data_IF_732212493886
#
_entry.id   IF_732212493886
#
_cell.length_a   1.000
_cell.length_b   1.000
_cell.length_c   1.000
_cell.angle_alpha   90.00
_cell.angle_beta   90.00
_cell.angle_gamma   90.00
#
_symmetry.space_group_name_H-M   'P 1'
#
loop_
_entity.id
_entity.type
_entity.pdbx_description
1 polymer ?
#
# COMPACT_ATOMS: atom_id res chain seq x y z
N UNK A 1 -17.40 38.17 -75.53
CA UNK A 1 -16.68 39.33 -74.72
C UNK A 1 -16.01 38.70 -73.31
N UNK A 2 -14.58 38.38 -72.67
CA UNK A 2 -14.30 38.56 -71.70
C UNK A 2 -14.34 37.34 -70.54
N UNK A 3 -13.41 36.50 -70.95
CA UNK A 3 -13.08 35.49 -69.79
C UNK A 3 -12.36 35.92 -68.62
N UNK A 4 -12.92 35.70 -67.57
CA UNK A 4 -12.28 35.72 -66.41
C UNK A 4 -12.02 34.21 -65.69
N UNK A 5 -10.72 33.84 -65.97
CA UNK A 5 -10.26 32.64 -65.29
C UNK A 5 -9.91 32.88 -63.47
N UNK A 6 -10.78 32.10 -62.93
CA UNK A 6 -10.52 32.07 -61.34
C UNK A 6 -9.82 31.01 -60.93
N UNK A 7 -8.47 30.92 -60.67
CA UNK A 7 -7.14 29.81 -60.37
C UNK A 7 -8.22 29.24 -58.77
N UNK A 8 -8.65 28.31 -58.57
CA UNK A 8 -9.09 27.90 -57.35
C UNK A 8 -7.51 26.91 -56.82
N UNK A 9 -6.59 28.18 -55.95
CA UNK A 9 -5.78 27.40 -55.03
C UNK A 9 -6.31 26.09 -54.16
N UNK A 10 -5.91 25.08 -54.27
CA UNK A 10 -6.50 23.81 -53.77
C UNK A 10 -5.27 23.55 -52.26
N UNK A 11 -5.86 24.56 -51.16
CA UNK A 11 -4.96 24.50 -50.23
C UNK A 11 -4.63 22.72 -49.76
N UNK A 12 -4.23 21.99 -49.49
CA UNK A 12 -4.06 20.53 -49.18
C UNK A 12 -3.72 20.73 -47.57
N UNK A 13 -4.17 21.01 -46.43
CA UNK A 13 -4.09 20.96 -45.39
C UNK A 13 -3.44 18.98 -44.40
N UNK A 14 -2.17 19.39 -44.77
CA UNK A 14 -1.52 17.94 -44.30
C UNK A 14 -1.52 17.99 -42.89
N UNK A 15 -2.64 17.42 -42.15
CA UNK A 15 -2.86 16.96 -40.52
C UNK A 15 -1.49 15.73 -40.43
N UNK A 16 -0.69 16.46 -39.71
CA UNK A 16 0.61 15.52 -39.25
C UNK A 16 0.60 14.97 -38.15
N UNK A 17 -0.32 13.99 -37.61
CA UNK A 17 -0.96 13.11 -36.87
C UNK A 17 0.73 12.97 -36.27
N UNK A 18 1.62 13.84 -34.80
CA UNK A 18 2.47 13.25 -34.35
C UNK A 18 2.13 12.29 -33.25
N UNK A 19 2.61 10.64 -33.52
CA UNK A 19 1.86 10.01 -32.47
C UNK A 19 3.21 10.22 -31.32
N UNK A 20 3.09 10.81 -30.41
CA UNK A 20 4.01 11.08 -29.06
C UNK A 20 4.60 10.08 -28.57
N UNK A 21 5.48 9.40 -28.44
CA UNK A 21 5.63 8.10 -28.34
C UNK A 21 5.62 8.31 -26.89
N UNK A 22 4.23 7.48 -25.79
CA UNK A 22 4.23 7.79 -24.17
C UNK A 22 5.66 6.76 -24.17
N UNK A 23 6.65 8.02 -23.31
CA UNK A 23 7.68 7.94 -22.86
C UNK A 23 7.29 7.44 -21.61
N UNK A 24 7.61 6.40 -21.14
CA UNK A 24 7.10 5.84 -20.08
C UNK A 24 8.84 6.74 -19.02
N UNK A 25 8.67 7.53 -18.97
CA UNK A 25 9.49 7.97 -17.67
C UNK A 25 9.34 7.31 -16.31
N UNK A 26 9.98 5.93 -16.19
CA UNK A 26 10.38 5.76 -14.73
C UNK A 26 11.49 7.00 -14.06
N UNK A 27 11.02 8.13 -13.66
CA UNK A 27 11.36 8.65 -12.32
C UNK A 27 10.63 9.71 -12.31
N UNK A 28 9.70 9.78 -11.99
CA UNK A 28 8.86 10.72 -11.50
C UNK A 28 8.58 10.42 -9.96
N UNK A 29 9.53 10.23 -9.12
CA UNK A 29 9.75 10.38 -7.70
C UNK A 29 8.81 11.31 -7.36
N UNK A 30 7.17 11.29 -7.00
CA UNK A 30 6.14 12.53 -6.72
C UNK A 30 7.10 12.75 -5.67
N UNK A 31 7.25 14.01 -5.63
CA UNK A 31 6.94 14.99 -4.45
C UNK A 31 5.90 14.79 -3.73
N UNK A 32 5.01 14.28 -3.78
CA UNK A 32 3.91 13.97 -3.03
C UNK A 32 4.19 13.68 -1.73
N UNK A 33 3.60 14.56 -0.26
CA UNK A 33 3.93 14.36 0.57
C UNK A 33 2.39 13.42 1.07
N UNK A 34 2.17 12.35 1.39
CA UNK A 34 1.10 11.92 1.71
C UNK A 34 1.30 12.23 3.65
N UNK A 35 -0.19 12.92 3.84
CA UNK A 35 -0.58 12.70 5.48
C UNK A 35 -0.90 11.62 5.73
N UNK A 36 -1.02 11.26 7.02
CA UNK A 36 -1.12 9.48 7.28
C UNK A 36 -2.73 9.32 6.98
N UNK A 37 -3.67 10.12 6.98
CA UNK A 37 -5.14 10.06 6.69
C UNK A 37 -5.55 9.41 5.48
N UNK A 38 -4.39 10.45 4.05
CA UNK A 38 -5.13 10.32 2.83
C UNK A 38 -4.28 8.80 2.40
N UNK A 39 -2.87 8.67 3.06
CA UNK A 39 -2.50 7.45 3.33
C UNK A 39 -3.45 6.33 3.11
N UNK A 40 -4.28 6.22 4.28
CA UNK A 40 -5.04 4.79 4.73
C UNK A 40 -5.83 4.81 3.79
N UNK A 41 -6.41 6.14 3.27
CA UNK A 41 -7.30 6.02 1.88
C UNK A 41 -7.02 5.61 0.87
N UNK A 42 -5.73 5.97 0.50
CA UNK A 42 -5.17 5.63 -1.02
C UNK A 42 -4.31 4.41 -0.57
N UNK A 43 -3.64 3.95 0.28
CA UNK A 43 -3.00 2.45 0.21
C UNK A 43 -2.95 1.60 -1.04
N UNK A 44 -4.36 1.15 -0.96
CA UNK A 44 -4.72 0.54 -2.61
C UNK A 44 -4.36 0.75 -3.69
N UNK A 45 -4.30 2.03 -3.92
CA UNK A 45 -3.95 3.15 -5.15
C UNK A 45 -2.39 2.89 -5.71
N UNK A 46 -1.43 2.80 -4.01
CA UNK A 46 -0.47 2.81 -4.30
C UNK A 46 0.19 1.75 -3.68
N UNK A 47 -0.08 0.57 -4.04
CA UNK A 47 0.65 -0.73 -3.75
C UNK A 47 1.91 -1.06 -4.92
N UNK A 48 3.07 -1.18 -4.28
CA UNK A 48 4.14 -0.73 -5.31
C UNK A 48 5.12 0.57 -5.03
N UNK A 49 4.07 1.02 -5.09
CA UNK A 49 4.94 2.72 -5.16
C UNK A 49 6.11 3.32 -4.18
N UNK A 50 6.74 4.30 -4.20
CA UNK A 50 7.63 4.90 -3.23
C UNK A 50 6.83 6.11 -3.35
N UNK A 51 6.67 5.98 -1.92
CA UNK A 51 5.63 7.50 -1.57
C UNK A 51 6.49 8.22 -0.38
N UNK A 52 6.41 9.82 -0.16
CA UNK A 52 6.57 10.40 1.37
C UNK A 52 5.96 10.39 2.00
N UNK A 53 5.73 9.80 3.32
CA UNK A 53 4.36 9.65 4.17
C UNK A 53 5.31 10.43 5.43
N UNK A 54 3.81 11.66 5.67
CA UNK A 54 4.36 12.74 7.18
C UNK A 54 3.00 12.49 8.19
N UNK A 55 3.66 12.02 9.47
CA UNK A 55 2.47 12.12 10.80
C UNK A 55 3.27 12.37 11.89
N UNK A 56 2.71 12.45 12.53
CA UNK A 56 3.27 12.46 14.56
C UNK A 56 3.84 10.90 14.86
N UNK A 57 5.18 11.02 15.26
CA UNK A 57 5.49 9.84 15.17
C UNK A 57 5.46 9.63 17.58
N UNK A 58 4.23 8.98 17.51
CA UNK A 58 3.95 8.67 18.64
C UNK A 58 4.19 7.57 19.29
N UNK A 59 4.65 5.96 18.73
CA UNK A 59 5.55 5.33 19.67
C UNK A 59 6.89 4.93 18.24
N UNK A 60 7.72 4.02 18.92
CA UNK A 60 8.45 3.51 18.32
C UNK A 60 8.77 2.33 18.82
N UNK A 61 9.17 1.16 18.41
CA UNK A 61 9.31 -0.64 18.54
C UNK A 61 10.65 -0.37 19.75
N UNK A 62 9.74 -1.04 21.29
CA UNK A 62 11.17 -0.77 22.02
C UNK A 62 12.50 -2.20 22.12
N UNK A 63 12.01 -2.82 20.96
CA UNK A 63 13.38 -3.59 20.51
C UNK A 63 13.80 -3.65 19.58
N UNK A 64 14.40 -2.51 19.46
CA UNK A 64 15.33 -2.18 18.70
C UNK A 64 14.89 -1.02 17.74
N UNK A 65 14.08 0.00 17.27
CA UNK A 65 13.51 0.09 16.53
C UNK A 65 12.91 0.04 15.28
N UNK A 66 12.60 -1.48 14.92
CA UNK A 66 12.06 -2.14 14.05
C UNK A 66 11.08 -1.30 13.20
N UNK A 67 10.00 -0.60 14.10
CA UNK A 67 8.94 0.54 13.69
C UNK A 67 8.87 1.39 14.27
N UNK A 68 7.56 2.40 13.90
CA UNK A 68 7.58 3.39 14.07
C UNK A 68 5.54 3.45 14.31
N UNK A 69 5.00 3.75 15.00
CA UNK A 69 3.37 4.19 14.65
C UNK A 69 3.69 5.51 14.61
N UNK A 70 3.17 6.08 13.27
CA UNK A 70 2.97 7.63 12.75
C UNK A 70 1.42 7.51 13.12
N UNK A 71 0.88 8.83 13.64
CA UNK A 71 -0.50 9.35 13.94
C UNK A 71 -0.78 10.36 12.87
N UNK A 72 -2.00 10.36 12.23
CA UNK A 72 -2.67 11.31 11.19
C UNK A 72 -3.83 12.25 12.41
N UNK A 73 -4.71 12.59 11.60
CA UNK A 73 -5.77 14.12 12.32
C UNK A 73 -5.99 13.34 13.76
N UNK A 74 -5.57 12.25 13.88
CA UNK A 74 -6.56 11.72 15.61
C UNK A 74 -6.04 9.84 15.36
N UNK A 75 -6.33 9.83 17.43
CA UNK A 75 -5.73 8.46 17.51
C UNK A 75 -6.52 7.12 16.77
N UNK A 76 -7.37 7.07 15.73
CA UNK A 76 -7.23 5.99 15.08
C UNK A 76 -7.17 6.00 13.90
N UNK A 77 -6.72 7.28 13.28
CA UNK A 77 -6.02 7.49 12.24
C UNK A 77 -4.30 6.71 12.21
N UNK A 78 -4.00 5.94 12.49
CA UNK A 78 -2.34 5.67 12.45
C UNK A 78 -2.02 4.55 11.84
N UNK A 79 -0.80 4.36 11.57
CA UNK A 79 0.05 3.68 10.32
C UNK A 79 1.19 3.08 11.27
N UNK A 80 1.86 1.86 10.99
CA UNK A 80 2.74 1.34 11.35
C UNK A 80 3.90 1.24 10.05
N UNK A 81 5.29 1.74 10.41
CA UNK A 81 6.30 2.29 9.21
C UNK A 81 7.21 0.87 9.84
N UNK A 82 7.39 0.02 8.87
CA UNK A 82 8.90 -1.06 9.42
C UNK A 82 9.59 -0.37 9.07
N UNK A 83 11.16 -0.65 9.66
CA UNK A 83 12.41 -0.41 8.98
C UNK A 83 12.76 -1.25 8.09
N UNK A 84 12.87 -0.51 6.90
CA UNK A 84 13.60 -1.16 5.87
C UNK A 84 15.08 -1.92 5.92
N UNK A 85 15.46 -2.95 5.14
CA UNK A 85 16.73 -2.97 5.41
C UNK A 85 18.16 -2.41 5.20
N UNK A 86 17.62 -0.78 4.77
CA UNK A 86 18.62 0.41 4.62
C UNK A 86 18.76 1.04 5.70
N UNK A 87 17.53 0.90 6.15
CA UNK A 87 17.21 2.48 7.33
C UNK A 87 17.98 1.24 8.78
N UNK A 88 17.40 -0.26 9.10
CA UNK A 88 18.03 -1.03 9.86
C UNK A 88 16.95 -0.35 11.10
N UNK A 89 16.89 0.47 11.54
CA UNK A 89 15.99 0.63 13.16
C UNK A 89 16.15 2.04 12.91
N UNK A 90 14.56 2.77 13.34
CA UNK A 90 14.84 3.97 13.71
C UNK A 90 15.03 4.68 14.85
N UNK A 91 15.67 5.52 15.07
CA UNK A 91 16.48 6.12 16.58
C UNK A 91 14.92 6.27 17.67
N UNK A 92 15.15 6.89 18.58
CA UNK A 92 14.26 7.27 19.63
C UNK A 92 13.90 8.52 19.37
N UNK A 93 14.79 9.05 19.15
CA UNK A 93 14.83 10.62 18.79
C UNK A 93 13.54 10.82 18.03
N UNK A 94 12.84 10.35 16.99
CA UNK A 94 11.91 10.63 16.51
C UNK A 94 10.84 10.41 17.43
N UNK A 95 10.48 10.20 18.37
CA UNK A 95 9.44 10.28 18.97
C UNK A 95 8.80 11.36 19.54
N UNK A 96 7.91 11.50 19.74
CA UNK A 96 7.19 12.96 19.96
C UNK A 96 7.19 14.03 18.91
N UNK A 97 7.70 13.60 17.50
CA UNK A 97 7.77 14.62 16.59
C UNK A 97 7.26 14.20 15.08
N UNK A 98 6.91 15.44 14.69
CA UNK A 98 6.72 15.17 13.52
C UNK A 98 7.71 14.45 12.65
N UNK A 99 7.47 13.24 11.39
CA UNK A 99 8.39 12.65 11.20
C UNK A 99 8.04 12.54 9.47
N UNK A 100 8.55 12.84 8.84
CA UNK A 100 8.58 12.27 7.62
C UNK A 100 9.04 11.40 6.95
N UNK A 101 9.07 10.27 5.87
CA UNK A 101 9.75 9.16 5.87
C UNK A 101 9.35 8.45 4.74
N UNK A 102 10.60 8.46 3.50
CA UNK A 102 10.07 7.91 2.06
C UNK A 102 9.53 6.06 2.55
N UNK A 103 9.18 5.54 1.93
CA UNK A 103 7.95 4.35 2.37
C UNK A 103 7.60 3.61 0.68
N UNK A 104 7.66 2.17 0.71
CA UNK A 104 6.72 1.58 -0.21
C UNK A 104 5.70 0.72 0.64
N UNK A 105 5.15 0.97 -0.38
CA UNK A 105 3.61 0.07 0.58
C UNK A 105 3.43 -1.12 -0.56
N UNK A 106 3.26 -2.49 0.52
CA UNK A 106 3.63 -3.63 0.01
C UNK A 106 1.93 -3.91 0.93
N UNK A 107 1.61 -5.03 -0.35
CA UNK A 107 0.26 -5.90 -0.23
C UNK A 107 0.21 -7.33 0.12
N UNK A 108 0.32 -7.97 1.09
CA UNK A 108 -0.15 -9.49 1.65
C UNK A 108 -1.53 -9.93 1.33
N UNK A 109 -1.51 -10.59 0.67
CA UNK A 109 -2.76 -11.00 0.20
C UNK A 109 -3.04 -12.25 1.10
N UNK A 110 -4.20 -12.28 1.98
CA UNK A 110 -4.83 -13.04 2.59
C UNK A 110 -5.84 -13.67 2.14
N UNK A 111 -5.69 -14.83 1.52
CA UNK A 111 -6.70 -15.76 0.32
C UNK A 111 -7.13 -17.00 1.56
N UNK A 112 -8.18 -17.65 0.89
CA UNK A 112 -8.63 -19.05 1.35
C UNK A 112 -7.69 -19.91 1.74
N UNK A 113 -6.45 -19.95 0.90
CA UNK A 113 -5.42 -20.86 0.77
C UNK A 113 -4.25 -21.05 1.78
N UNK A 114 -4.39 -19.47 1.89
CA UNK A 114 -3.29 -18.77 3.18
C UNK A 114 -4.05 -19.46 4.42
N UNK A 115 -5.23 -18.87 4.39
CA UNK A 115 -6.28 -19.55 5.65
C UNK A 115 -5.95 -20.73 6.02
N UNK A 116 -6.68 -21.79 5.35
CA UNK A 116 -6.57 -23.30 5.05
C UNK A 116 -5.15 -23.80 5.61
N UNK A 117 -3.78 -22.92 5.22
CA UNK A 117 -2.31 -23.25 5.50
C UNK A 117 -2.02 -22.93 6.87
N UNK A 118 -2.47 -21.77 7.18
CA UNK A 118 -2.21 -21.56 8.68
C UNK A 118 -2.90 -22.15 9.49
N UNK A 119 -4.36 -22.39 9.53
CA UNK A 119 -5.11 -23.31 10.26
C UNK A 119 -4.82 -24.77 10.70
N UNK A 120 -4.14 -25.22 9.34
CA UNK A 120 -3.28 -26.90 9.31
C UNK A 120 -1.86 -26.67 10.19
N UNK A 121 -1.29 -25.22 10.34
CA UNK A 121 -0.16 -25.00 11.40
C UNK A 121 -0.49 -25.02 12.65
N UNK A 122 -1.57 -24.16 12.76
CA UNK A 122 -2.08 -24.54 14.17
C UNK A 122 -2.34 -26.05 14.73
N UNK A 123 -3.19 -26.54 14.11
CA UNK A 123 -3.81 -28.01 14.15
C UNK A 123 -2.44 -28.89 14.45
N UNK A 124 -0.56 -28.47 13.90
CA UNK A 124 -0.05 -29.03 14.03
C UNK A 124 0.55 -28.91 14.88
N UNK A 125 0.84 -27.42 15.51
CA UNK A 125 1.14 -26.87 16.72
C UNK A 125 0.46 -27.67 18.08
N UNK A 126 -0.43 -28.27 18.07
CA UNK A 126 -1.19 -28.98 19.10
C UNK A 126 -0.56 -30.23 19.33
N UNK A 127 0.20 -30.71 18.13
CA UNK A 127 1.00 -31.94 18.63
C UNK A 127 2.06 -32.00 19.27
N UNK A 128 2.28 -30.75 19.65
CA UNK A 128 3.46 -30.66 19.96
C UNK A 128 3.55 -30.39 21.96
N UNK A 129 4.59 -30.38 22.19
CA UNK A 129 4.34 -30.04 23.72
C UNK A 129 4.20 -28.46 24.84
N UNK A 130 4.49 -27.93 23.65
CA UNK A 130 4.13 -26.63 23.74
C UNK A 130 2.67 -26.05 23.04
N UNK A 131 2.07 -26.69 22.59
CA UNK A 131 0.84 -26.50 22.22
C UNK A 131 -0.31 -26.21 22.80
N UNK A 132 -0.66 -24.88 22.80
CA UNK A 132 -1.65 -24.30 24.11
C UNK A 132 -3.21 -24.24 22.87
N UNK A 133 -4.01 -25.30 23.30
CA UNK A 133 -5.54 -25.24 23.40
C UNK A 133 -6.24 -23.99 23.04
N UNK A 134 -5.88 -23.01 23.76
CA UNK A 134 -6.69 -21.91 23.97
C UNK A 134 -6.20 -20.68 23.16
N UNK A 135 -4.94 -20.63 22.74
CA UNK A 135 -4.75 -19.86 21.93
C UNK A 135 -4.79 -20.26 20.48
N UNK A 136 -4.66 -21.73 20.34
CA UNK A 136 -5.47 -22.30 19.11
C UNK A 136 -7.12 -21.76 18.83
N UNK A 137 -7.63 -21.62 19.56
CA UNK A 137 -8.65 -21.74 19.75
C UNK A 137 -9.36 -20.33 18.97
N UNK A 138 -8.47 -19.38 19.86
CA UNK A 138 -8.66 -17.65 19.67
C UNK A 138 -8.33 -17.59 18.06
N UNK A 139 -7.09 -18.01 17.57
CA UNK A 139 -6.50 -18.12 16.85
C UNK A 139 -7.59 -18.28 14.99
N UNK A 140 -7.96 -19.49 15.88
CA UNK A 140 -9.20 -20.02 14.98
C UNK A 140 -10.08 -19.37 14.73
N UNK A 141 -10.47 -18.75 15.59
CA UNK A 141 -12.02 -17.55 15.77
C UNK A 141 -11.77 -16.18 15.06
N UNK A 142 -10.40 -16.20 14.78
CA UNK A 142 -9.55 -14.78 14.39
C UNK A 142 -10.17 -15.36 12.59
N UNK A 143 -9.83 -16.25 12.26
CA UNK A 143 -9.29 -16.54 10.99
C UNK A 143 -10.70 -16.61 10.47
N UNK A 144 -11.54 -17.35 11.27
CA UNK A 144 -13.51 -17.53 10.40
C UNK A 144 -13.70 -15.67 10.51
N UNK A 145 -13.19 -14.87 11.23
CA UNK A 145 -13.62 -13.48 11.12
C UNK A 145 -12.82 -13.22 10.10
N UNK A 146 -11.96 -13.29 9.52
CA UNK A 146 -11.09 -12.95 8.30
C UNK A 146 -11.94 -13.43 7.03
N UNK A 147 -12.39 -14.44 6.91
CA UNK A 147 -12.75 -15.70 6.46
C UNK A 147 -14.63 -14.77 6.24
N UNK A 148 -15.14 -14.62 6.71
CA UNK A 148 -16.62 -13.51 6.90
C UNK A 148 -16.15 -12.35 5.95
N UNK A 149 -14.81 -11.42 6.44
CA UNK A 149 -14.59 -10.13 5.42
C UNK A 149 -14.26 -10.75 4.54
N UNK A 150 -13.67 -11.40 4.07
CA UNK A 150 -13.00 -12.07 2.31
C UNK A 150 -14.79 -12.02 1.51
N UNK A 151 -15.49 -12.71 2.23
CA UNK A 151 -16.76 -13.25 1.62
C UNK A 151 -17.91 -11.62 1.43
N UNK A 152 -17.75 -10.83 2.76
CA UNK A 152 -18.01 -9.60 2.27
C UNK A 152 -17.69 -8.60 1.19
N UNK A 153 -16.12 -8.96 1.16
CA UNK A 153 -15.33 -7.87 0.32
C UNK A 153 -16.00 -8.87 -1.38
N UNK A 154 -15.74 -9.93 -1.29
CA UNK A 154 -16.21 -10.86 -2.72
C UNK A 154 -17.73 -10.16 -3.46
N UNK A 155 -18.38 -10.13 -2.25
CA UNK A 155 -20.13 -9.38 -2.95
C UNK A 155 -19.87 -8.09 -3.13
N UNK A 156 -19.20 -7.27 -2.66
CA UNK A 156 -18.88 -5.66 -2.64
C UNK A 156 -17.96 -5.40 -3.79
N UNK A 157 -16.89 -5.75 -3.70
CA UNK A 157 -15.55 -5.40 -4.67
C UNK A 157 -15.75 -6.01 -5.27
N UNK A 158 -15.83 -7.44 -5.43
CA UNK A 158 -15.02 -8.58 -6.28
C UNK A 158 -13.75 -8.74 -6.25
N UNK A 159 -13.24 -8.81 -4.86
CA UNK A 159 -11.88 -9.07 -4.01
C UNK A 159 -12.32 -10.37 -3.12
N UNK A 160 -11.96 -11.64 -3.07
CA UNK A 160 -11.18 -13.00 -2.63
C UNK A 160 -10.56 -12.95 -1.95
N UNK A 161 -10.08 -11.90 -0.93
CA UNK A 161 -8.49 -12.38 -0.59
C UNK A 161 -9.29 -10.51 0.37
N UNK A 162 -8.22 -10.62 1.53
CA UNK A 162 -8.08 -9.52 2.40
C UNK A 162 -7.06 -8.78 2.33
N UNK A 163 -6.71 -7.68 2.26
CA UNK A 163 -5.41 -7.00 2.54
C UNK A 163 -4.65 -6.81 3.22
N UNK A 164 -3.79 -7.07 3.75
CA UNK A 164 -2.73 -6.79 5.04
C UNK A 164 -1.35 -5.88 4.00
N UNK A 165 -1.50 -4.46 4.64
CA UNK A 165 -0.44 -3.46 3.93
C UNK A 165 0.39 -3.41 4.92
N UNK A 166 2.07 -3.73 4.39
CA UNK A 166 3.35 -3.53 4.85
C UNK A 166 3.81 -2.28 4.57
N UNK A 167 3.91 -1.50 5.24
CA UNK A 167 4.23 -0.29 4.83
C UNK A 167 5.62 0.45 5.58
N UNK A 168 7.20 -0.28 4.50
CA UNK A 168 8.46 -0.60 4.64
C UNK A 168 9.41 1.03 4.43
N UNK A 169 10.25 1.88 5.27
CA UNK A 169 10.61 2.82 5.14
C UNK A 169 11.79 2.35 4.16
N UNK A 170 12.04 3.50 3.25
CA UNK A 170 13.41 3.29 1.95
C UNK A 170 14.04 4.28 2.03
N UNK A 171 15.38 4.34 1.52
CA UNK A 171 16.45 5.54 1.26
C UNK A 171 15.59 6.59 0.39
#
# INVERSE_FOLDING_TARGET
MKVVNLCVSLLVLSFVVACQPKTTTSDQIADEVYQVDSLLVLQDSLIGDTVEVEGFCVDICGHGGSHITLMGSDTTQIVNVEAGPQIGSFSNDLRNNNVRVKVVINEQRVDEAFLSDWEHRLDESLKTPQGNPEAVAMLKQQIAEIRAAIAERAEKENKNYYSQYHIVASD
#
